data_IF_061903133693
#
_entry.id   IF_061903133693
#
_cell.length_a   1.000
_cell.length_b   1.000
_cell.length_c   1.000
_cell.angle_alpha   90.00
_cell.angle_beta   90.00
_cell.angle_gamma   90.00
#
_symmetry.space_group_name_H-M   'P 1'
#
loop_
_entity.id
_entity.type
_entity.pdbx_description
1 polymer ?
#
# COMPACT_ATOMS: atom_id res chain seq x y z
N UNK A 1 9.15 10.39 -2.08
CA UNK A 1 8.40 9.52 -1.20
C UNK A 1 9.11 9.57 0.16
N UNK A 2 9.16 10.61 1.67
CA UNK A 2 9.58 10.16 2.88
C UNK A 2 9.64 8.76 3.78
N UNK A 3 10.33 8.68 4.62
CA UNK A 3 10.62 7.06 5.00
C UNK A 3 9.68 6.62 5.73
N UNK A 4 8.42 7.52 5.97
CA UNK A 4 7.01 7.05 7.34
C UNK A 4 6.09 6.74 5.83
N UNK A 5 6.12 7.22 5.07
CA UNK A 5 5.15 6.97 3.64
C UNK A 5 5.73 5.80 3.40
N UNK A 6 7.01 5.34 2.91
CA UNK A 6 7.78 3.82 2.49
C UNK A 6 7.52 2.91 3.50
N UNK A 7 7.47 2.90 4.73
CA UNK A 7 6.94 2.29 6.02
C UNK A 7 5.53 1.69 5.62
N UNK A 8 4.63 2.57 5.11
CA UNK A 8 3.46 2.27 5.24
C UNK A 8 2.98 1.61 4.04
N UNK A 9 3.88 2.02 3.14
CA UNK A 9 3.40 1.01 1.92
C UNK A 9 3.99 -0.56 2.01
N UNK A 10 5.39 -0.78 2.87
CA UNK A 10 5.39 -1.58 3.12
C UNK A 10 4.47 -2.78 4.04
N UNK A 11 4.13 -1.91 5.06
CA UNK A 11 3.16 -2.62 6.25
C UNK A 11 1.66 -2.90 5.04
N UNK A 12 1.39 -2.12 4.28
CA UNK A 12 -0.05 -2.56 3.34
C UNK A 12 0.34 -3.49 2.56
N UNK A 13 1.52 -4.05 1.64
CA UNK A 13 2.16 -4.87 1.24
C UNK A 13 1.67 -6.45 1.84
N UNK A 14 2.62 -6.11 3.13
CA UNK A 14 2.36 -7.38 4.38
C UNK A 14 1.54 -7.94 4.68
N UNK A 15 0.42 -6.66 4.66
CA UNK A 15 -0.89 -7.04 5.01
C UNK A 15 -1.96 -7.69 3.81
N UNK A 16 -1.56 -7.60 3.23
CA UNK A 16 -2.19 -8.00 1.68
C UNK A 16 -1.47 -9.00 0.67
N UNK A 17 -0.36 -9.50 1.49
CA UNK A 17 0.82 -9.89 0.58
C UNK A 17 0.61 -11.48 -0.33
N UNK A 18 -0.55 -12.06 0.54
CA UNK A 18 -1.05 -13.55 -0.18
C UNK A 18 -2.34 -12.82 -1.49
N UNK A 19 -2.65 -11.68 -1.53
CA UNK A 19 -3.58 -10.81 -2.56
C UNK A 19 -2.39 -10.52 -3.65
N UNK A 20 -1.52 -10.02 -3.36
CA UNK A 20 -0.28 -9.36 -4.34
C UNK A 20 0.02 -10.27 -5.03
N UNK A 21 0.07 -10.37 -6.10
CA UNK A 21 0.48 -11.04 -7.54
C UNK A 21 2.02 -11.02 -7.20
N UNK A 22 2.54 -9.58 -7.87
CA UNK A 22 3.60 -8.78 -7.98
C UNK A 22 3.74 -7.69 -7.09
N UNK A 23 4.45 -7.62 -5.95
CA UNK A 23 5.55 -6.89 -5.06
C UNK A 23 6.32 -5.36 -6.18
N UNK A 24 7.05 -5.84 -7.04
CA UNK A 24 7.51 -5.28 -7.53
C UNK A 24 6.48 -3.90 -9.05
N UNK A 25 5.70 -4.73 -9.74
CA UNK A 25 4.41 -4.36 -10.26
C UNK A 25 3.45 -3.41 -8.92
N UNK A 26 3.44 -3.79 -8.14
CA UNK A 26 2.89 -3.21 -7.05
C UNK A 26 3.45 -1.66 -6.39
N UNK A 27 4.07 -2.12 -6.27
CA UNK A 27 5.54 -0.75 -5.73
C UNK A 27 5.79 -0.16 -7.21
N UNK A 28 5.09 -0.07 -8.21
CA UNK A 28 5.65 0.61 -9.68
C UNK A 28 4.99 2.15 -9.60
N UNK A 29 3.80 1.69 -9.13
CA UNK A 29 2.23 2.68 -9.52
C UNK A 29 2.52 3.53 -8.13
N UNK A 30 2.70 3.45 -6.74
CA UNK A 30 2.81 4.13 -5.76
C UNK A 30 4.27 5.00 -5.96
N UNK A 31 5.38 4.18 -6.34
CA UNK A 31 6.42 5.33 -6.57
C UNK A 31 6.44 6.26 -7.93
N UNK A 32 5.36 5.99 -8.88
CA UNK A 32 5.58 6.64 -10.06
C UNK A 32 4.37 7.80 -9.28
N UNK A 33 3.17 7.84 -8.90
CA UNK A 33 2.61 8.49 -8.23
C UNK A 33 3.31 9.51 -7.26
N UNK A 34 4.13 8.77 -6.98
CA UNK A 34 5.26 9.98 -5.20
C UNK A 34 5.92 10.42 -6.48
N UNK A 35 6.61 10.63 -7.59
CA UNK A 35 7.63 10.98 -8.52
C UNK A 35 6.93 12.09 -9.03
N UNK A 36 5.29 11.91 -9.10
CA UNK A 36 4.62 13.60 -9.86
C UNK A 36 3.93 13.74 -8.70
N UNK A 37 4.29 13.54 -7.12
CA UNK A 37 3.84 14.31 -6.29
C UNK A 37 2.45 13.91 -6.07
N UNK A 38 1.35 13.24 -6.66
CA UNK A 38 -0.01 12.78 -6.50
C UNK A 38 0.17 11.83 -5.62
N UNK A 39 0.96 11.01 -4.83
CA UNK A 39 0.77 9.92 -4.93
C UNK A 39 -0.08 10.50 -2.78
N UNK A 40 -1.30 9.49 -2.19
CA UNK A 40 -1.56 9.92 -1.03
C UNK A 40 -1.69 8.39 -0.29
N UNK A 41 -1.15 8.30 0.88
CA UNK A 41 -1.20 7.22 1.58
C UNK A 41 -2.74 6.60 2.21
N UNK A 42 -3.83 7.56 2.21
CA UNK A 42 -5.15 7.72 2.41
C UNK A 42 -5.64 6.53 2.22
N UNK A 43 -5.93 6.57 0.88
CA UNK A 43 -6.84 5.07 -0.09
C UNK A 43 -6.03 3.72 0.37
N UNK A 44 -4.73 4.01 0.61
CA UNK A 44 -3.63 2.98 0.68
C UNK A 44 -3.98 2.30 2.19
N UNK A 45 -4.43 3.04 3.16
CA UNK A 45 -4.43 2.68 4.52
C UNK A 45 -6.52 1.86 4.39
N UNK A 46 -7.13 2.76 4.16
CA UNK A 46 -8.14 2.27 4.09
C UNK A 46 -8.93 0.86 3.55
N UNK A 47 -7.95 0.67 1.96
CA UNK A 47 -7.84 -0.87 1.69
C UNK A 47 -7.07 -1.34 2.57
N UNK A 48 -6.59 -1.08 3.16
CA UNK A 48 -5.64 -1.86 4.98
C UNK A 48 -6.48 -2.37 5.41
N UNK A 49 -7.19 -1.22 6.02
CA UNK A 49 -8.29 -1.14 6.97
C UNK A 49 -9.60 -1.98 6.46
N UNK A 50 -10.01 -2.34 4.81
CA UNK A 50 -11.25 -2.61 5.05
C UNK A 50 -10.57 -4.05 4.51
N UNK A 51 -9.26 -4.74 4.72
CA UNK A 51 -8.85 -6.09 4.26
C UNK A 51 -8.84 -6.28 5.44
N UNK A 52 -8.93 -5.90 6.66
CA UNK A 52 -8.59 -6.24 7.98
C UNK A 52 -10.39 -6.85 8.40
N UNK A 53 -11.03 -5.75 8.36
CA UNK A 53 -12.58 -5.88 8.76
C UNK A 53 -12.76 -7.35 8.64
N UNK A 54 -12.61 -8.13 7.12
CA UNK A 54 -12.95 -8.76 6.27
C UNK A 54 -11.74 -9.89 7.08
N UNK A 55 -11.11 -9.75 7.82
CA UNK A 55 -9.97 -11.18 8.48
C UNK A 55 -10.67 -11.04 9.98
N UNK A 56 -12.20 -10.70 10.09
CA UNK A 56 -12.38 -10.99 11.31
C UNK A 56 -13.61 -11.53 11.50
N UNK A 57 -14.52 -12.54 10.39
CA UNK A 57 -15.45 -13.49 10.43
C UNK A 57 -14.81 -15.05 10.16
#
# INVERSE_FOLDING_TARGET
>A
MGQEVAAIVIACILQRAQHINSAGGYLRVPTDKARTGQFSVGPMLMAALKANGRRRE
#
